data_IF_522055110655
#
_entry.id   IF_522055110655
#
_cell.length_a   1.000
_cell.length_b   1.000
_cell.length_c   1.000
_cell.angle_alpha   90.00
_cell.angle_beta   90.00
_cell.angle_gamma   90.00
#
_symmetry.space_group_name_H-M   'P 1'
#
loop_
_entity.id
_entity.type
_entity.pdbx_description
1 polymer ?
#
# COMPACT_ATOMS: atom_id res chain seq x y z
N UNK A 1 -17.70 -3.29 -3.77
CA UNK A 1 -17.37 -4.33 -4.49
C UNK A 1 -16.22 -4.75 -3.80
N UNK A 2 -15.32 -6.03 -4.12
CA UNK A 2 -14.57 -6.65 -3.74
C UNK A 2 -13.96 -7.69 -5.00
N UNK A 3 -12.68 -8.13 -5.41
CA UNK A 3 -12.06 -9.28 -5.85
C UNK A 3 -12.63 -10.57 -4.82
N UNK A 4 -12.85 -11.57 -5.81
CA UNK A 4 -13.15 -12.82 -4.91
C UNK A 4 -12.11 -13.63 -4.85
N UNK A 5 -11.46 -13.54 -6.17
CA UNK A 5 -9.99 -14.20 -6.37
C UNK A 5 -9.32 -13.93 -5.32
N UNK A 6 -9.18 -12.79 -5.09
CA UNK A 6 -8.00 -12.04 -3.99
C UNK A 6 -8.63 -12.42 -2.38
N UNK A 7 -9.96 -12.07 -2.51
CA UNK A 7 -10.34 -12.30 -1.02
C UNK A 7 -10.38 -14.15 -0.72
N UNK A 8 -10.42 -15.31 -1.53
CA UNK A 8 -10.48 -16.15 -1.50
C UNK A 8 -8.84 -16.68 -0.81
N UNK A 9 -7.66 -16.26 -1.81
CA UNK A 9 -6.37 -15.96 -1.23
C UNK A 9 -6.04 -15.83 0.28
N UNK A 10 -6.68 -14.33 0.56
CA UNK A 10 -6.95 -14.42 2.21
C UNK A 10 -7.40 -15.57 3.27
N UNK A 11 -8.17 -16.10 2.64
CA UNK A 11 -8.90 -17.24 3.25
C UNK A 11 -10.55 -16.35 3.54
N UNK A 12 -10.99 -15.66 2.83
CA UNK A 12 -12.04 -14.83 3.21
C UNK A 12 -13.33 -15.43 2.43
N UNK A 13 -14.37 -16.16 2.89
CA UNK A 13 -15.54 -16.52 2.11
C UNK A 13 -16.54 -15.47 1.45
N UNK A 14 -17.35 -15.57 0.85
CA UNK A 14 -17.97 -14.78 0.32
C UNK A 14 -19.19 -14.49 1.26
N UNK A 15 -19.43 -14.79 2.36
CA UNK A 15 -20.47 -14.78 3.29
C UNK A 15 -19.61 -13.51 4.24
N UNK A 16 -18.08 -13.80 3.99
CA UNK A 16 -17.61 -12.87 5.37
C UNK A 16 -17.10 -11.88 4.35
N UNK A 17 -16.91 -11.44 2.84
CA UNK A 17 -17.41 -10.69 1.81
C UNK A 17 -18.15 -9.95 2.37
N UNK A 18 -19.38 -10.20 2.29
CA UNK A 18 -20.69 -9.64 2.63
C UNK A 18 -21.15 -9.21 4.01
N UNK A 19 -20.14 -9.87 4.78
CA UNK A 19 -20.46 -9.09 6.28
C UNK A 19 -20.37 -7.68 6.57
N UNK A 20 -21.33 -6.74 7.65
CA UNK A 20 -21.16 -5.57 8.37
C UNK A 20 -19.33 -5.95 9.01
N UNK A 21 -18.86 -6.74 8.88
CA UNK A 21 -17.47 -6.73 9.58
C UNK A 21 -16.15 -6.83 8.70
N UNK A 22 -16.82 -7.33 7.65
CA UNK A 22 -15.46 -6.82 6.56
C UNK A 22 -15.84 -5.22 6.12
N UNK A 23 -17.06 -5.02 5.59
CA UNK A 23 -17.16 -3.04 5.97
C UNK A 23 -16.75 -2.61 6.60
N UNK A 24 -17.04 -2.71 8.03
CA UNK A 24 -16.22 -2.06 8.88
C UNK A 24 -14.88 -1.97 9.29
N UNK A 25 -14.12 -3.13 8.86
CA UNK A 25 -12.87 -3.23 8.65
C UNK A 25 -12.03 -2.70 7.91
N UNK A 26 -12.51 -2.86 6.38
CA UNK A 26 -11.88 -2.32 5.05
C UNK A 26 -12.35 -1.07 4.29
N UNK A 27 -13.23 -0.16 5.68
CA UNK A 27 -13.44 1.04 5.56
C UNK A 27 -12.31 1.71 6.68
N UNK A 28 -12.18 0.98 7.04
CA UNK A 28 -11.09 1.50 8.61
C UNK A 28 -11.77 2.07 9.88
N UNK A 29 -13.04 1.86 10.04
CA UNK A 29 -13.85 1.72 11.40
C UNK A 29 -13.40 1.12 12.43
N UNK A 30 -13.26 -0.25 11.87
CA UNK A 30 -12.59 -1.87 13.29
C UNK A 30 -11.42 -1.88 12.77
N UNK A 31 -10.63 -2.28 14.33
CA UNK A 31 -9.36 -3.54 13.42
C UNK A 31 -9.48 -4.85 14.64
N UNK A 32 -9.26 -5.59 13.62
CA UNK A 32 -9.05 -7.06 14.28
C UNK A 32 -7.90 -7.28 14.61
N UNK A 33 -7.98 -8.52 15.57
CA UNK A 33 -7.03 -8.31 16.83
C UNK A 33 -5.38 -8.91 15.99
N UNK A 34 -4.24 -8.27 16.42
CA UNK A 34 -2.96 -8.36 15.31
C UNK A 34 -3.22 -7.14 14.40
N UNK A 35 -3.91 -6.37 13.76
CA UNK A 35 -3.96 -4.91 12.85
C UNK A 35 -3.05 -4.22 14.12
N UNK A 36 -1.89 -4.02 12.97
CA UNK A 36 -1.32 -2.42 13.33
C UNK A 36 -0.78 -1.39 12.87
N UNK A 37 -1.97 -0.82 12.39
CA UNK A 37 -2.48 0.36 11.62
C UNK A 37 -1.13 1.17 11.45
N UNK A 38 -0.52 1.55 10.57
CA UNK A 38 0.29 2.49 10.03
C UNK A 38 0.43 3.26 9.05
N UNK A 39 1.04 4.37 8.37
CA UNK A 39 1.05 5.06 7.44
C UNK A 39 2.96 5.39 7.15
N UNK A 40 3.51 4.76 6.21
CA UNK A 40 5.12 4.74 5.63
C UNK A 40 5.51 5.89 5.25
N UNK A 41 6.81 5.80 6.00
CA UNK A 41 8.02 7.02 5.94
C UNK A 41 8.62 6.82 4.60
N UNK A 42 8.57 7.90 3.79
CA UNK A 42 9.27 7.76 2.96
C UNK A 42 10.11 9.05 2.32
N UNK A 43 11.09 9.23 1.26
CA UNK A 43 11.53 9.96 0.71
C UNK A 43 11.16 9.94 -0.83
N UNK A 44 11.51 11.08 -1.79
CA UNK A 44 11.03 10.85 -2.87
C UNK A 44 11.74 12.08 -4.07
N UNK A 45 11.46 11.92 -4.99
CA UNK A 45 11.83 13.01 -6.45
C UNK A 45 10.44 13.73 -6.84
N UNK A 46 10.26 15.13 -6.84
CA UNK A 46 9.17 15.34 -7.08
C UNK A 46 9.55 16.69 -8.32
N UNK A 47 9.28 16.16 -9.54
CA UNK A 47 9.96 17.25 -11.05
C UNK A 47 11.36 16.84 -10.86
N UNK A 48 11.88 15.78 -10.70
CA UNK A 48 13.36 15.65 -10.92
C UNK A 48 14.38 16.25 -9.48
N UNK A 49 13.52 16.75 -8.63
CA UNK A 49 14.42 17.58 -7.50
C UNK A 49 14.09 16.39 -6.30
N UNK A 50 14.73 16.06 -5.44
CA UNK A 50 14.76 15.59 -4.17
C UNK A 50 14.16 16.72 -2.91
N UNK A 51 12.22 16.23 -2.76
CA UNK A 51 11.69 16.61 -2.12
C UNK A 51 11.44 16.19 -0.60
N UNK A 52 12.57 16.01 -0.63
CA UNK A 52 13.05 15.19 0.99
C UNK A 52 11.29 14.25 1.34
N UNK A 53 11.34 14.39 2.75
CA UNK A 53 10.18 13.46 3.34
C UNK A 53 8.64 13.79 3.05
N UNK A 54 8.62 12.75 1.99
CA UNK A 54 6.69 12.67 1.27
C UNK A 54 6.22 11.90 2.50
N UNK A 55 6.35 10.32 2.45
CA UNK A 55 5.31 9.05 2.86
C UNK A 55 3.72 9.19 2.49
N UNK A 56 3.28 8.50 3.23
CA UNK A 56 1.91 7.58 2.75
C UNK A 56 0.59 8.73 2.84
N UNK A 57 0.53 9.79 2.44
CA UNK A 57 -0.20 11.12 3.13
C UNK A 57 -2.11 10.73 2.92
N UNK A 58 -2.13 9.48 2.66
CA UNK A 58 -3.79 8.88 2.48
C UNK A 58 -3.71 7.30 2.04
N UNK A 59 -2.50 6.35 2.43
CA UNK A 59 -2.71 5.09 3.08
C UNK A 59 -2.02 4.73 4.46
N UNK A 60 -2.87 3.88 4.20
CA UNK A 60 -2.45 2.87 5.96
C UNK A 60 -2.66 1.52 5.88
N UNK A 61 -1.64 1.31 6.64
CA UNK A 61 -1.01 -0.51 6.47
C UNK A 61 -1.77 -0.62 7.35
N UNK A 62 -2.66 -2.09 7.20
CA UNK A 62 -3.32 -2.26 8.39
C UNK A 62 -2.52 -4.07 8.74
N UNK A 63 -1.69 -4.50 8.07
CA UNK A 63 -0.90 -5.33 8.97
C UNK A 63 -0.50 -6.37 7.76
N UNK A 64 -0.10 -8.01 7.92
CA UNK A 64 0.02 -8.39 6.91
C UNK A 64 -0.57 -10.25 7.62
N UNK A 65 -0.63 -11.05 6.25
CA UNK A 65 -1.51 -11.77 6.17
C UNK A 65 -0.67 -13.07 6.02
N UNK A 66 -1.14 -14.25 6.19
CA UNK A 66 -0.18 -15.57 5.32
C UNK A 66 -1.85 -15.93 4.81
N UNK A 67 -1.96 -15.66 3.15
CA UNK A 67 -2.97 -16.49 2.62
C UNK A 67 -3.03 -17.65 2.34
N UNK A 68 -3.81 -18.79 1.27
CA UNK A 68 -3.79 -19.94 1.15
C UNK A 68 -3.28 -20.36 0.70
N UNK A 69 -2.42 -19.58 -0.60
CA UNK A 69 -0.93 -19.96 -0.84
C UNK A 69 -0.02 -20.29 -0.24
N UNK A 70 0.09 -19.72 1.04
CA UNK A 70 1.18 -19.59 2.04
C UNK A 70 2.03 -18.23 1.49
N UNK A 71 1.26 -17.83 0.82
CA UNK A 71 2.31 -16.15 0.50
C UNK A 71 1.94 -15.56 1.18
N UNK A 72 2.61 -14.78 1.48
CA UNK A 72 2.76 -13.25 2.55
C UNK A 72 2.10 -11.89 2.15
N UNK A 73 1.31 -11.49 2.27
CA UNK A 73 0.08 -10.06 1.64
C UNK A 73 0.48 -9.39 3.31
N UNK A 74 0.49 -7.63 2.16
CA UNK A 74 0.45 -6.70 2.95
C UNK A 74 -0.97 -5.77 3.04
N UNK A 75 -1.84 -5.54 3.82
CA UNK A 75 -3.44 -4.90 3.41
C UNK A 75 -2.69 -3.66 3.40
N UNK A 76 -3.56 -2.36 2.65
CA UNK A 76 -3.26 -1.18 2.91
C UNK A 76 -4.42 -0.46 2.14
N UNK A 77 -5.15 0.48 3.44
CA UNK A 77 -6.37 1.10 2.70
C UNK A 77 -5.64 2.13 2.04
N UNK A 78 -6.73 3.09 1.40
CA UNK A 78 -6.35 4.53 0.31
C UNK A 78 -7.43 5.23 0.37
N UNK A 79 -7.54 6.33 1.26
CA UNK A 79 -8.62 7.01 1.06
C UNK A 79 -9.35 6.99 2.25
N UNK A 80 -8.87 6.32 3.56
CA UNK A 80 -9.40 6.07 4.88
C UNK A 80 -9.30 7.18 5.82
N UNK A 81 -8.37 8.27 5.31
CA UNK A 81 -8.48 9.87 6.24
C UNK A 81 -7.04 10.36 6.49
N UNK A 82 -6.63 11.23 7.14
CA UNK A 82 -5.73 11.66 7.40
C UNK A 82 -4.66 10.51 8.50
N UNK A 83 -3.20 11.00 7.59
CA UNK A 83 -2.32 10.36 8.21
C UNK A 83 -1.06 11.34 8.80
N UNK A 84 0.10 11.47 9.09
CA UNK A 84 0.95 12.02 9.85
C UNK A 84 1.65 12.69 8.49
N UNK A 85 1.50 12.04 7.08
CA UNK A 85 1.95 12.65 6.27
C UNK A 85 0.82 13.17 5.30
N UNK A 86 -0.22 13.63 5.61
CA UNK A 86 -1.00 14.06 4.96
C UNK A 86 -1.23 15.53 4.08
N UNK A 87 0.31 16.31 5.31
CA UNK A 87 0.60 17.58 5.37
C UNK A 87 -0.86 18.43 5.03
N UNK A 88 -1.25 19.44 4.16
CA UNK A 88 -2.78 20.12 4.37
C UNK A 88 -4.05 19.29 3.75
N UNK A 89 -3.85 17.87 3.11
CA UNK A 89 -4.57 17.33 2.55
C UNK A 89 -5.54 16.62 3.60
N UNK A 90 -6.79 16.06 3.26
CA UNK A 90 -8.10 15.29 3.57
C UNK A 90 -7.87 13.94 4.00
N UNK A 91 -6.45 13.85 3.58
CA UNK A 91 -6.24 12.17 3.24
C UNK A 91 -7.46 11.05 2.72
N UNK A 92 -8.32 11.82 2.09
CA UNK A 92 -9.60 10.70 1.61
C UNK A 92 -9.44 11.09 0.10
N UNK A 93 -9.93 9.56 -0.34
CA UNK A 93 -10.12 9.52 -2.05
C UNK A 93 -11.94 9.54 -2.38
N UNK A 94 -11.87 10.00 -3.76
CA UNK A 94 -13.25 9.94 -4.66
C UNK A 94 -13.39 8.45 -5.09
N UNK A 95 -14.87 8.77 -5.11
CA UNK A 95 -14.92 7.10 -5.36
C UNK A 95 -14.44 6.82 -7.52
N UNK A 96 -14.11 7.55 -8.17
CA UNK A 96 -13.83 7.56 -9.49
C UNK A 96 -12.82 7.30 -9.38
N UNK A 97 -11.79 7.91 -8.30
CA UNK A 97 -10.24 7.55 -8.28
C UNK A 97 -10.35 6.20 -8.03
N UNK A 98 -10.94 5.73 -7.08
CA UNK A 98 -10.85 4.39 -6.29
C UNK A 98 -11.09 3.37 -7.19
N UNK A 99 -12.46 3.99 -7.84
CA UNK A 99 -12.66 3.04 -9.12
C UNK A 99 -11.71 2.77 -9.97
N UNK A 100 -10.69 3.81 -10.41
CA UNK A 100 -9.47 2.93 -11.34
C UNK A 100 -8.33 2.75 -10.86
N UNK A 101 -8.37 3.17 -9.96
CA UNK A 101 -7.29 2.29 -8.82
C UNK A 101 -7.79 0.76 -8.82
N UNK A 102 -8.69 0.16 -8.54
CA UNK A 102 -9.18 -0.71 -8.05
C UNK A 102 -9.29 -1.97 -9.66
N UNK A 103 -9.98 -1.33 -10.85
CA UNK A 103 -10.00 -1.53 -11.89
C UNK A 103 -8.30 -2.02 -12.59
N UNK A 104 -7.54 -0.95 -12.51
CA UNK A 104 -6.39 -1.11 -13.02
C UNK A 104 -5.22 -1.95 -12.41
N UNK A 105 -5.15 -1.95 -10.69
CA UNK A 105 -4.33 -3.00 -10.24
C UNK A 105 -4.78 -4.51 -10.64
N UNK A 106 -6.38 -4.66 -11.22
CA UNK A 106 -6.61 -6.43 -11.38
C UNK A 106 -6.60 -6.26 -13.08
N UNK A 107 -6.44 -5.58 -13.60
CA UNK A 107 -6.40 -5.53 -14.80
C UNK A 107 -5.20 -5.60 -15.12
N UNK A 108 -3.88 -5.43 -14.43
CA UNK A 108 -2.54 -5.32 -14.55
C UNK A 108 -2.27 -6.42 -14.19
N UNK A 109 -2.60 -6.99 -13.66
CA UNK A 109 -2.05 -8.42 -12.57
C UNK A 109 -2.75 -9.09 -13.66
N UNK A 110 -4.33 -9.20 -14.29
CA UNK A 110 -4.41 -9.76 -15.06
C UNK A 110 -3.59 -10.03 -16.92
N UNK A 111 -2.83 -9.12 -16.72
CA UNK A 111 -2.05 -9.39 -17.90
C UNK A 111 -0.49 -9.30 -17.77
N UNK A 112 -0.19 -10.41 -16.35
CA UNK A 112 1.01 -10.33 -16.28
C UNK A 112 2.06 -9.41 -16.01
N UNK A 113 1.53 -8.48 -16.20
CA UNK A 113 2.29 -7.43 -14.86
C UNK A 113 2.16 -7.79 -13.33
N UNK A 114 3.62 -7.77 -12.79
CA UNK A 114 3.74 -7.50 -11.50
C UNK A 114 3.38 -6.38 -10.83
N UNK A 115 2.23 -6.33 -10.05
CA UNK A 115 1.57 -4.81 -9.33
C UNK A 115 1.08 -5.44 -8.05
N UNK A 116 0.24 -4.09 -7.42
CA UNK A 116 -0.34 -4.47 -6.45
C UNK A 116 -1.99 -5.13 -7.27
N UNK A 117 -2.57 -6.27 -6.16
CA UNK A 117 -3.89 -6.45 -6.41
C UNK A 117 -4.63 -5.56 -5.41
N UNK A 118 -6.52 -5.43 -5.42
CA UNK A 118 -7.34 -4.87 -5.19
C UNK A 118 -8.25 -5.48 -4.65
N UNK A 119 -8.34 -6.07 -3.42
CA UNK A 119 -9.53 -6.18 -2.39
C UNK A 119 -10.72 -5.98 -2.29
N UNK A 120 -11.31 -4.51 -1.78
CA UNK A 120 -12.41 -4.20 -1.88
C UNK A 120 -12.27 -2.57 -2.27
N UNK A 121 -13.64 -2.16 -2.73
CA UNK A 121 -13.72 -0.91 -3.32
C UNK A 121 -15.64 -0.33 -2.28
N UNK A 122 -15.31 0.76 -1.56
CA UNK A 122 -16.04 0.90 -0.67
C UNK A 122 -16.89 2.02 -0.78
N UNK A 123 -17.92 2.53 -0.88
CA UNK A 123 -18.12 3.79 -1.07
C UNK A 123 -18.39 4.29 0.46
N UNK A 124 -18.10 5.07 0.90
CA UNK A 124 -18.01 5.74 2.33
C UNK A 124 -19.37 6.27 2.89
N UNK A 125 -20.13 6.37 2.04
CA UNK A 125 -21.33 7.77 2.16
C UNK A 125 -21.31 9.43 2.89
N UNK A 126 -20.15 9.64 2.83
CA UNK A 126 -19.67 10.81 3.08
C UNK A 126 -19.62 11.09 1.31
N UNK A 127 -19.57 12.59 1.20
CA UNK A 127 -19.32 13.56 0.28
C UNK A 127 -17.94 14.09 0.10
N UNK A 128 -16.97 13.92 -0.67
CA UNK A 128 -15.63 14.89 -0.70
C UNK A 128 -15.42 15.71 -1.48
N UNK A 129 -15.12 17.24 -1.01
CA UNK A 129 -15.29 17.94 -1.85
C UNK A 129 -14.12 18.23 -2.52
N UNK A 130 -13.99 18.23 -4.23
CA UNK A 130 -12.71 18.38 -5.22
C UNK A 130 -12.87 19.03 -6.64
N UNK A 131 -11.93 20.05 -6.32
CA UNK A 131 -11.68 20.95 -7.63
C UNK A 131 -11.17 19.87 -8.74
N UNK A 132 -11.29 18.84 -9.49
CA UNK A 132 -11.56 17.87 -10.47
C UNK A 132 -9.77 18.44 -11.54
N UNK A 133 -10.44 19.78 -12.07
CA UNK A 133 -9.42 20.12 -13.08
C UNK A 133 -9.09 21.56 -12.90
N UNK A 134 -8.97 21.92 -11.24
CA UNK A 134 -8.30 22.68 -11.06
C UNK A 134 -7.97 24.45 -11.24
N UNK A 135 -9.46 24.49 -11.64
CA UNK A 135 -10.28 25.78 -11.76
C UNK A 135 -10.78 26.48 -11.13
N UNK A 136 -10.85 26.10 -10.29
CA UNK A 136 -11.68 27.20 -8.66
C UNK A 136 -12.56 26.98 -8.97
N UNK A 137 -13.72 25.50 -9.05
CA UNK A 137 -14.99 24.84 -9.31
C UNK A 137 -15.30 23.73 -8.12
N UNK A 138 -14.28 23.57 -7.22
CA UNK A 138 -14.80 22.65 -6.27
C UNK A 138 -16.18 21.92 -6.02
N UNK A 139 -16.21 20.87 -6.36
CA UNK A 139 -17.60 20.27 -6.79
C UNK A 139 -17.37 19.07 -5.54
N UNK A 140 -18.69 18.58 -4.42
CA UNK A 140 -19.01 17.22 -3.98
C UNK A 140 -18.62 16.19 -4.97
N UNK A 141 -18.07 15.08 -4.31
CA UNK A 141 -18.23 13.82 -5.14
C UNK A 141 -18.15 12.69 -3.81
N UNK A 142 -18.83 11.49 -4.64
CA UNK A 142 -18.79 10.57 -3.37
C UNK A 142 -17.30 10.23 -3.06
N UNK A 143 -17.19 10.10 -1.54
CA UNK A 143 -16.15 9.27 -1.03
C UNK A 143 -15.88 7.75 -1.65
N UNK A 144 -14.80 7.31 -1.20
CA UNK A 144 -14.79 5.80 -1.49
C UNK A 144 -12.92 5.43 -0.77
N UNK A 145 -12.72 3.93 -0.37
CA UNK A 145 -11.62 3.51 -0.12
C UNK A 145 -11.18 2.13 -0.71
N UNK A 146 -10.52 2.17 -1.32
CA UNK A 146 -9.80 0.70 -1.54
C UNK A 146 -8.88 0.13 -0.86
N UNK A 147 -8.96 -0.93 -0.46
CA UNK A 147 -7.95 -2.01 -0.04
C UNK A 147 -7.29 -2.61 -0.97
N UNK A 148 -5.73 -2.32 -1.47
CA UNK A 148 -4.80 -2.81 -2.04
C UNK A 148 -3.64 -3.55 -0.67
N UNK A 149 -3.56 -4.92 -2.06
CA UNK A 149 -3.21 -5.98 -1.56
C UNK A 149 -1.84 -6.17 -2.45
N UNK A 150 -0.74 -6.34 -1.70
CA UNK A 150 1.16 -6.58 -2.09
C UNK A 150 1.48 -7.71 -1.30
N UNK A 151 2.40 -8.62 -1.84
CA UNK A 151 3.60 -8.92 -1.22
C UNK A 151 4.38 -7.94 0.13
N UNK A 152 4.81 -6.68 -0.66
CA UNK A 152 5.08 -5.63 0.39
C UNK A 152 4.79 -4.21 -0.80
N UNK A 153 4.61 -3.26 0.39
CA UNK A 153 4.52 -1.68 0.06
C UNK A 153 5.85 -1.13 -0.03
N UNK A 154 6.80 -1.58 0.52
CA UNK A 154 8.44 -1.41 0.76
C UNK A 154 8.33 -0.45 -0.81
N UNK A 155 9.01 1.11 -0.80
CA UNK A 155 9.44 1.57 -1.50
C UNK A 155 10.72 2.37 -1.53
N UNK A 156 11.77 2.46 -2.48
CA UNK A 156 12.93 2.70 -2.76
C UNK A 156 12.98 3.99 -1.85
N UNK A 157 12.04 5.15 -1.89
CA UNK A 157 11.84 6.22 -0.87
C UNK A 157 11.93 5.67 0.36
N UNK A 158 11.67 4.75 0.79
CA UNK A 158 11.50 4.24 2.44
C UNK A 158 13.20 4.29 2.86
N UNK A 159 14.35 3.59 1.80
CA UNK A 159 15.71 3.32 2.50
C UNK A 159 16.21 4.67 2.24
N UNK A 160 16.02 5.63 0.90
CA UNK A 160 16.31 7.06 0.50
C UNK A 160 16.42 7.90 1.12
N UNK A 161 15.41 8.04 2.60
CA UNK A 161 14.91 8.92 3.32
C UNK A 161 16.04 9.10 5.14
N UNK A 162 16.21 7.35 5.26
CA UNK A 162 17.07 7.03 6.05
C UNK A 162 18.53 7.06 5.66
N UNK A 163 18.72 6.79 4.48
CA UNK A 163 20.00 6.97 4.14
C UNK A 163 20.29 8.69 3.71
N UNK A 164 19.76 9.32 3.48
CA UNK A 164 19.91 11.16 3.50
C UNK A 164 19.63 11.41 4.23
N UNK A 165 18.88 10.82 5.92
CA UNK A 165 19.37 11.45 7.49
C UNK A 165 20.72 10.93 8.02
N UNK A 166 21.62 10.19 7.33
CA UNK A 166 22.66 9.11 7.90
C UNK A 166 22.04 8.35 9.05
N UNK A 167 20.73 8.14 9.21
CA UNK A 167 20.06 6.88 10.28
C UNK A 167 20.59 5.73 9.70
N UNK A 168 21.79 5.46 9.79
CA UNK A 168 22.48 4.21 9.35
C UNK A 168 21.84 2.90 10.15
N UNK A 169 21.43 2.68 11.33
CA UNK A 169 20.92 1.53 12.60
C UNK A 169 19.76 1.59 11.61
N UNK A 170 18.44 2.35 11.30
CA UNK A 170 17.05 2.31 11.12
C UNK A 170 17.37 1.30 9.85
N UNK A 171 18.17 2.19 8.87
CA UNK A 171 18.58 1.61 7.61
C UNK A 171 18.91 0.13 7.78
N UNK A 172 19.85 -0.12 8.46
CA UNK A 172 20.26 -1.72 8.51
C UNK A 172 18.70 -2.55 9.08
N UNK A 173 18.00 -1.62 9.87
CA UNK A 173 16.87 -2.74 10.23
C UNK A 173 15.93 -2.75 9.01
N UNK A 174 15.69 -1.95 8.06
CA UNK A 174 14.81 -1.43 7.49
C UNK A 174 15.29 -2.34 5.84
N UNK A 175 16.28 -2.71 5.99
CA UNK A 175 17.01 -3.60 4.81
C UNK A 175 17.53 -5.28 5.30
N UNK A 176 17.19 -5.18 6.67
CA UNK A 176 17.21 -6.16 7.23
C UNK A 176 15.78 -7.10 6.95
N UNK A 177 14.51 -6.43 7.30
CA UNK A 177 13.25 -6.84 6.97
C UNK A 177 12.86 -7.55 5.74
N UNK A 178 13.46 -6.97 4.46
CA UNK A 178 12.70 -7.29 3.04
C UNK A 178 13.61 -8.44 2.96
N UNK A 179 15.02 -8.79 3.25
CA UNK A 179 15.78 -9.75 3.07
C UNK A 179 15.08 -11.15 3.99
N UNK A 180 14.93 -11.14 5.09
CA UNK A 180 14.03 -11.66 5.99
C UNK A 180 12.78 -12.71 5.55
N UNK A 181 12.26 -11.41 4.86
CA UNK A 181 10.74 -11.53 4.51
C UNK A 181 10.25 -11.76 2.94
N UNK A 182 10.60 -10.98 2.31
CA UNK A 182 10.81 -11.34 0.78
C UNK A 182 11.63 -11.98 0.28
N UNK A 183 12.51 -11.60 0.76
CA UNK A 183 14.42 -12.96 0.02
C UNK A 183 14.61 -13.83 0.85
N UNK A 184 14.08 -14.14 1.40
CA UNK A 184 14.61 -15.52 2.81
C UNK A 184 15.14 -16.36 1.89
N UNK A 185 15.01 -16.46 0.73
CA UNK A 185 16.24 -17.70 -0.10
C UNK A 185 17.36 -16.67 -0.27
N UNK A 186 17.75 -15.97 0.19
CA UNK A 186 19.24 -15.23 0.40
C UNK A 186 20.12 -16.01 1.30
N UNK A 187 19.12 -15.80 2.25
CA UNK A 187 19.70 -16.53 3.76
C UNK A 187 19.83 -15.10 4.89
N UNK A 188 20.46 -15.17 6.13
CA UNK A 188 20.86 -14.26 7.04
C UNK A 188 21.20 -13.28 6.98
N UNK A 189 20.94 -12.02 7.04
CA UNK A 189 21.65 -11.01 6.77
C UNK A 189 23.19 -10.48 7.15
N UNK A 190 23.92 -10.66 5.67
CA UNK A 190 25.62 -10.14 6.61
C UNK A 190 25.72 -9.38 4.89
N UNK A 191 27.14 -8.97 5.17
CA UNK A 191 27.39 -8.22 3.90
C UNK A 191 27.42 -8.81 2.80
N UNK A 192 27.76 -9.79 1.98
CA UNK A 192 27.69 -10.69 0.94
C UNK A 192 26.15 -10.96 0.68
N UNK A 193 25.08 -11.22 1.51
CA UNK A 193 23.83 -11.21 1.54
C UNK A 193 23.03 -9.45 1.24
N UNK A 194 23.51 -8.61 1.81
CA UNK A 194 23.55 -7.05 1.07
C UNK A 194 23.45 -7.24 -0.12
N UNK A 195 24.76 -7.18 -0.22
CA UNK A 195 24.99 -7.10 -2.43
C UNK A 195 24.02 -8.12 -3.34
N UNK A 196 24.40 -9.03 -2.55
CA UNK A 196 23.20 -10.58 -3.37
C UNK A 196 21.74 -9.65 -3.42
N UNK A 197 21.18 -9.20 -2.54
CA UNK A 197 19.52 -8.65 -2.33
C UNK A 197 19.57 -7.37 -3.70
N UNK A 198 20.77 -6.61 -3.11
CA UNK A 198 20.41 -5.10 -3.47
C UNK A 198 20.54 -5.90 -5.45
N UNK A 199 21.72 -6.69 -6.31
CA UNK A 199 21.98 -7.32 -7.29
C UNK A 199 20.15 -7.64 -7.49
N UNK A 200 19.90 -8.73 -6.87
CA UNK A 200 18.28 -9.25 -7.26
C UNK A 200 17.25 -8.24 -7.26
N UNK A 201 17.20 -7.29 -6.53
CA UNK A 201 16.08 -6.13 -6.70
C UNK A 201 16.84 -4.98 -7.60
N UNK A 202 17.79 -5.01 -8.35
CA UNK A 202 18.01 -4.28 -9.31
C UNK A 202 17.79 -5.48 -10.63
N UNK A 203 17.94 -6.42 -10.59
CA UNK A 203 17.74 -7.09 -11.97
C UNK A 203 16.07 -7.52 -11.65
N UNK A 204 15.46 -7.64 -10.69
CA UNK A 204 13.84 -7.56 -11.00
C UNK A 204 13.58 -6.53 -11.39
N UNK A 205 13.63 -5.07 -11.03
CA UNK A 205 13.74 -4.07 -11.40
C UNK A 205 13.60 -3.54 -13.04
N UNK A 206 14.50 -4.19 -13.83
CA UNK A 206 15.08 -3.91 -14.95
C UNK A 206 13.95 -5.45 -15.69
N UNK A 207 13.35 -6.29 -15.20
CA UNK A 207 13.04 -6.65 -15.60
C UNK A 207 11.11 -6.35 -15.77
N UNK A 208 11.05 -5.34 -15.09
CA UNK A 208 9.59 -4.27 -14.96
C UNK A 208 9.09 -3.71 -16.09
#
# INVERSE_FOLDING_TARGET
AYSTEMAHELGLSDEDCQSGLFTNVFVGNQKLRGMQPHAQCYGGHQLRNWAGQLGDGRAINLGEIIGESGQRWSLQLKGSGETPYSRSADGLAVLRSSVREFLCSEAMYHLGVPTTRALSLITTGDEVIRDMFYDGNPKPEPGAIVCLVAPSFTRFGNFQIFAARGEIDVLKQLVDYPICTDFPHLGEPSRDIYLAWFEEVCRTTAQM
#
